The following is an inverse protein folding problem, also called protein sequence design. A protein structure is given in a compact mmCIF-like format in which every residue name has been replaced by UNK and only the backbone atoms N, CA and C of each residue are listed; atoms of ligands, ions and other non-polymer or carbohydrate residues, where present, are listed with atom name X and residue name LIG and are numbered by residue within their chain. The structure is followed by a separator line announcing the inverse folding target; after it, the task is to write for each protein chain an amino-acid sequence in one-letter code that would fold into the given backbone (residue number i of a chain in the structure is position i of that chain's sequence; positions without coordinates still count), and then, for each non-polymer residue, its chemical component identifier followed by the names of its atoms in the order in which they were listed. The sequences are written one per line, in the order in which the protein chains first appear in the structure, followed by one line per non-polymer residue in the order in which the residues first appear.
data_IF_784582852813
#
_entry.id   IF_784582852813
#
_cell.length_a   1.000
_cell.length_b   1.000
_cell.length_c   1.000
_cell.angle_alpha   90.00
_cell.angle_beta   90.00
_cell.angle_gamma   90.00
#
_symmetry.space_group_name_H-M   'P 1'
#
loop_
_entity.id
_entity.type
_entity.pdbx_description
1 polymer ?
#
# COMPACT_ATOMS: atom_id res chain seq x y z
N UNK A 1 8.68 10.23 2.48
CA UNK A 1 8.23 10.38 0.99
C UNK A 1 7.53 9.04 0.76
N UNK A 2 5.91 9.54 -0.02
CA UNK A 2 5.52 8.51 -0.89
C UNK A 2 4.08 9.53 -1.87
N UNK A 3 4.69 10.61 -2.30
CA UNK A 3 3.85 11.51 -3.12
C UNK A 3 3.61 10.70 -4.57
N UNK A 4 4.28 9.94 -5.21
CA UNK A 4 4.11 9.10 -6.62
C UNK A 4 2.93 7.66 -5.86
N UNK A 5 3.01 7.33 -4.95
CA UNK A 5 2.33 6.61 -4.95
C UNK A 5 0.78 7.17 -4.26
N UNK A 6 0.50 8.49 -4.05
CA UNK A 6 -0.75 9.36 -3.54
C UNK A 6 -1.55 9.61 -5.12
N UNK A 7 -0.16 10.01 -5.94
CA UNK A 7 -1.18 10.23 -7.14
C UNK A 7 -0.80 9.17 -8.19
N UNK A 8 -0.81 8.45 -8.04
CA UNK A 8 -0.79 6.94 -8.50
C UNK A 8 -1.99 6.77 -8.30
N UNK A 9 -2.40 6.64 -6.61
CA UNK A 9 -4.00 5.99 -6.15
C UNK A 9 -5.44 6.96 -6.82
N UNK A 10 -4.94 8.64 -6.69
CA UNK A 10 -5.84 9.14 -7.48
C UNK A 10 -6.19 8.86 -8.87
N UNK A 11 -4.73 9.09 -9.41
CA UNK A 11 -5.38 8.74 -10.82
C UNK A 11 -6.33 7.21 -11.29
N UNK A 12 -5.71 6.28 -10.88
CA UNK A 12 -6.57 4.96 -10.85
C UNK A 12 -7.97 5.22 -10.37
N UNK A 13 -8.28 5.70 -9.51
CA UNK A 13 -9.45 6.19 -8.78
C UNK A 13 -10.46 6.94 -9.69
N UNK A 14 -9.76 8.01 -10.46
CA UNK A 14 -10.33 9.08 -11.97
C UNK A 14 -10.36 7.90 -12.82
N UNK A 15 -9.80 6.90 -12.86
CA UNK A 15 -9.70 5.68 -14.03
C UNK A 15 -11.06 5.23 -13.91
N UNK A 16 -11.58 5.22 -12.90
CA UNK A 16 -12.86 4.02 -12.51
C UNK A 16 -12.42 2.99 -11.41
N UNK A 17 -10.90 2.86 -11.16
CA UNK A 17 -11.04 1.70 -10.37
C UNK A 17 -11.74 1.57 -9.12
N UNK A 18 -12.08 0.66 -8.69
CA UNK A 18 -13.20 0.51 -7.80
C UNK A 18 -12.08 0.20 -6.61
N UNK A 19 -11.03 -0.48 -6.38
CA UNK A 19 -10.14 0.09 -5.24
C UNK A 19 -8.40 -0.04 -5.78
N UNK A 20 -8.07 0.34 -5.06
CA UNK A 20 -6.63 0.51 -4.97
C UNK A 20 -5.02 -0.01 -4.57
N UNK A 21 -4.52 -1.24 -4.40
CA UNK A 21 -3.61 -1.92 -3.86
C UNK A 21 -2.13 -0.96 -4.31
N UNK A 22 -1.75 -1.28 -2.88
CA UNK A 22 0.22 -0.94 -3.32
C UNK A 22 0.82 -1.37 -2.88
N UNK A 23 2.09 -2.16 -3.61
CA UNK A 23 3.12 -3.04 -3.23
C UNK A 23 4.27 -2.75 -3.49
N UNK A 24 4.98 -3.04 -2.37
CA UNK A 24 6.57 -2.39 -2.69
C UNK A 24 7.48 -3.20 -1.90
N UNK A 25 8.80 -3.51 -2.68
CA UNK A 25 9.58 -4.34 -1.65
C UNK A 25 10.20 -3.69 -0.16
N UNK A 26 10.98 -2.87 -0.43
CA UNK A 26 11.44 -2.06 0.62
C UNK A 26 10.84 -0.51 0.81
N UNK A 27 9.79 -0.74 2.02
CA UNK A 27 8.85 0.10 2.70
C UNK A 27 9.64 1.07 3.50
N UNK A 28 10.72 1.44 3.05
CA UNK A 28 11.75 2.71 3.98
C UNK A 28 9.98 3.78 4.79
N UNK A 29 9.34 4.01 3.83
CA UNK A 29 8.01 5.22 4.89
C UNK A 29 8.74 6.29 5.46
N UNK A 30 9.84 7.16 4.80
CA UNK A 30 10.01 8.45 5.44
C UNK A 30 8.99 9.30 6.34
N UNK A 31 9.34 10.30 6.62
CA UNK A 31 8.88 11.56 6.97
C UNK A 31 7.41 11.29 6.57
N UNK A 32 6.49 12.17 5.71
CA UNK A 32 5.49 12.11 5.57
C UNK A 32 4.93 11.16 4.88
N UNK A 33 5.49 9.96 4.70
CA UNK A 33 4.78 8.49 4.26
C UNK A 33 3.89 8.12 4.62
N UNK A 34 3.68 7.93 6.07
CA UNK A 34 2.88 6.97 6.74
C UNK A 34 1.40 7.92 6.62
N UNK A 35 1.79 9.23 7.01
CA UNK A 35 0.05 10.07 6.88
C UNK A 35 -0.23 10.29 5.32
N UNK A 36 0.56 10.15 4.92
CA UNK A 36 0.18 9.92 3.04
C UNK A 36 -0.42 9.14 2.95
N UNK A 37 -0.16 7.92 3.27
CA UNK A 37 -0.63 6.37 2.92
C UNK A 37 -2.30 6.40 3.81
N UNK A 38 -2.36 6.74 5.13
CA UNK A 38 -3.15 6.78 5.44
C UNK A 38 -4.66 7.84 4.87
N UNK A 39 -3.93 9.28 4.54
CA UNK A 39 -4.65 10.17 4.09
C UNK A 39 -5.45 9.89 2.22
N UNK A 40 -4.40 8.89 1.63
CA UNK A 40 -4.54 8.28 0.23
C UNK A 40 -5.89 7.28 0.37
N UNK A 41 -6.18 7.04 -0.94
CA UNK A 41 -7.66 6.25 -0.84
C UNK A 41 -6.96 5.15 -1.05
N UNK A 42 -6.12 4.29 -0.98
CA UNK A 42 -5.50 2.87 -0.70
C UNK A 42 -6.33 2.44 0.42
N UNK A 43 -6.90 1.14 -0.28
CA UNK A 43 -7.38 -0.13 0.46
C UNK A 43 -6.56 -0.22 1.46
N UNK A 44 -5.20 -1.05 0.84
CA UNK A 44 -3.99 -1.88 1.70
C UNK A 44 -2.86 -1.29 0.97
N UNK A 45 -1.39 -0.81 1.44
CA UNK A 45 -0.64 -1.20 1.51
C UNK A 45 0.53 -2.10 1.80
N UNK A 46 0.76 -3.27 1.02
CA UNK A 46 1.74 -4.25 1.12
C UNK A 46 2.84 -4.12 1.01
N UNK A 47 4.00 -4.41 2.40
CA UNK A 47 5.46 -4.31 1.91
C UNK A 47 5.92 -5.79 2.54
N UNK A 48 7.26 -5.97 1.88
CA UNK A 48 7.59 -7.33 2.42
C UNK A 48 8.60 -6.67 3.18
N UNK A 49 8.68 -7.80 3.98
CA UNK A 49 9.58 -7.87 5.30
C UNK A 49 11.79 -7.86 5.31
N UNK A 50 11.68 -6.97 4.39
CA UNK A 50 13.06 -7.07 3.77
C UNK A 50 13.97 -5.59 5.05
N UNK A 51 12.64 -5.16 5.67
CA UNK A 51 12.70 -3.92 7.00
C UNK A 51 12.26 -4.33 7.70
N UNK A 52 12.27 -3.79 8.86
CA UNK A 52 11.75 -4.07 10.43
C UNK A 52 9.99 -2.73 10.10
N UNK A 53 9.32 -3.63 10.13
CA UNK A 53 8.07 -2.75 9.45
C UNK A 53 6.59 -2.76 11.01
N UNK A 54 6.94 -3.21 12.24
CA UNK A 54 6.10 -3.28 12.97
C UNK A 54 5.74 -1.64 13.68
N UNK A 55 6.56 -0.78 13.45
CA UNK A 55 6.37 0.50 13.83
C UNK A 55 5.29 1.34 12.84
N UNK A 56 5.79 0.87 11.29
CA UNK A 56 4.36 1.68 10.42
C UNK A 56 3.35 0.42 10.22
N UNK A 57 3.62 -0.56 10.68
CA UNK A 57 2.19 -1.01 10.67
C UNK A 57 0.94 -0.62 12.37
N UNK A 58 1.86 -0.05 13.40
CA UNK A 58 1.15 0.62 14.54
C UNK A 58 1.02 2.10 14.24
N UNK A 59 1.55 2.56 12.90
CA UNK A 59 1.34 4.31 12.29
C UNK A 59 0.49 4.06 11.34
N UNK A 60 -0.06 2.72 11.31
CA UNK A 60 -1.22 2.98 10.09
C UNK A 60 -1.81 1.05 10.03
N UNK A 61 -2.80 0.88 10.01
CA UNK A 61 -3.78 0.05 9.58
C UNK A 61 -3.92 -0.26 8.19
N UNK A 62 -3.40 0.93 7.28
CA UNK A 62 -3.65 0.28 5.96
C UNK A 62 -2.14 -0.36 5.46
N UNK A 63 -1.52 -0.83 6.56
CA UNK A 63 -0.04 -1.08 6.11
C UNK A 63 0.13 -2.98 6.43
N UNK A 64 0.56 -3.90 6.08
CA UNK A 64 0.45 -4.95 5.39
C UNK A 64 1.65 -5.57 5.35
N UNK A 65 1.78 -6.36 5.93
CA UNK A 65 3.60 -7.07 5.35
C UNK A 65 3.37 -8.29 5.01
N UNK A 66 3.78 -9.16 3.50
CA UNK A 66 3.23 -9.98 2.94
C UNK A 66 4.32 -10.40 2.12
N UNK A 67 5.20 -11.81 1.93
CA UNK A 67 6.34 -12.24 1.19
C UNK A 67 5.88 -12.25 0.19
N UNK A 68 4.92 -13.44 -0.01
CA UNK A 68 4.16 -13.62 -1.73
C UNK A 68 2.35 -13.67 -2.06
N UNK A 69 1.55 -13.23 -1.00
CA UNK A 69 0.33 -13.51 -1.21
C UNK A 69 -0.49 -12.52 -1.61
N UNK A 70 -0.58 -11.61 -2.18
CA UNK A 70 -1.70 -10.56 -2.26
C UNK A 70 -1.49 -10.90 -3.84
N UNK A 71 -0.93 -10.85 -4.79
CA UNK A 71 -0.89 -10.81 -6.46
C UNK A 71 -1.84 -12.43 -6.65
N UNK A 72 -1.58 -12.69 -5.58
CA UNK A 72 -2.70 -14.43 -5.96
C UNK A 72 -3.79 -14.52 -5.61
N UNK A 73 -4.02 -13.68 -4.13
CA UNK A 73 -5.74 -13.93 -3.45
C UNK A 73 -6.37 -12.61 -4.12
N UNK A 74 -5.91 -11.62 -5.00
CA UNK A 74 -6.99 -10.69 -5.74
C UNK A 74 -6.83 -11.35 -6.92
N UNK A 75 -6.18 -11.80 -7.84
CA UNK A 75 -6.63 -12.68 -8.85
C UNK A 75 -7.59 -14.26 -8.57
N UNK A 76 -7.56 -14.30 -7.77
CA UNK A 76 -8.52 -15.75 -7.36
C UNK A 76 -10.13 -15.28 -6.98
N UNK A 77 -10.29 -13.88 -6.48
CA UNK A 77 -11.62 -13.28 -6.15
C UNK A 77 -12.39 -12.67 -7.30
N UNK A 78 -11.52 -12.73 -8.59
CA UNK A 78 -11.92 -12.44 -9.99
C UNK A 78 -12.05 -13.59 -10.55
N UNK A 79 -12.09 -14.72 -10.19
CA UNK A 79 -12.66 -15.92 -11.15
C UNK A 79 -13.85 -16.73 -10.74
#
# INVERSE_FOLDING_TARGET
TCGTFECASQKLLSAGASKVYAICTHGIFSGPAISRINNSPFEAVVVTNTIPQEENMKNSNKIQVEMTNILIHDSFEYT
#
